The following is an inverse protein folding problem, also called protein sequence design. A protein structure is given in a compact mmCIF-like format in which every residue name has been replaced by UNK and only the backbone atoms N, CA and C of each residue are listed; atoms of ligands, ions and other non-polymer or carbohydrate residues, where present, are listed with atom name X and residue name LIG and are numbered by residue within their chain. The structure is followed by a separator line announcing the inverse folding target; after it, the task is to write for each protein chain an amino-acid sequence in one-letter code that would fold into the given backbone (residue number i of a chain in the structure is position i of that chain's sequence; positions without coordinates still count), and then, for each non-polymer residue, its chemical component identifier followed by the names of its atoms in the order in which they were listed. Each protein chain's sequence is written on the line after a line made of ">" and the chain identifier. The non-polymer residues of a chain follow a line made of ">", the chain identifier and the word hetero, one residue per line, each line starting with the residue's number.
data_IF_941837406572
#
_entry.id   IF_941837406572
#
_cell.length_a   1.000
_cell.length_b   1.000
_cell.length_c   1.000
_cell.angle_alpha   90.00
_cell.angle_beta   90.00
_cell.angle_gamma   90.00
#
_symmetry.space_group_name_H-M   'P 1'
#
loop_
_entity.id
_entity.type
_entity.pdbx_description
1 polymer ?
#
# COMPACT_ATOMS: atom_id res chain seq x y z
N UNK A 1 1.37 -19.21 -13.90
CA UNK A 1 0.99 -18.04 -14.88
C UNK A 1 -0.22 -17.86 -15.39
N UNK A 2 -1.41 -19.02 -15.28
CA UNK A 2 -2.88 -18.45 -15.42
C UNK A 2 -3.66 -17.20 -15.55
N UNK A 3 -2.74 -16.65 -13.75
CA UNK A 3 -3.54 -15.56 -13.48
C UNK A 3 -3.04 -14.41 -14.77
N UNK A 4 -1.85 -14.08 -15.34
CA UNK A 4 -1.57 -13.00 -16.16
C UNK A 4 -2.09 -13.15 -17.09
N UNK A 5 -3.03 -13.59 -17.52
CA UNK A 5 -4.13 -13.38 -18.40
C UNK A 5 -4.89 -12.82 -17.82
N UNK A 6 -5.41 -12.68 -16.45
CA UNK A 6 -6.30 -11.85 -16.01
C UNK A 6 -5.98 -10.49 -15.69
N UNK A 7 -4.87 -10.16 -14.84
CA UNK A 7 -4.31 -9.02 -14.54
C UNK A 7 -2.52 -8.92 -15.13
N UNK A 8 -2.27 -8.10 -16.15
CA UNK A 8 -1.05 -8.14 -16.28
C UNK A 8 0.42 -7.80 -15.10
N UNK A 9 -0.61 -7.39 -14.31
CA UNK A 9 0.82 -6.76 -13.15
C UNK A 9 0.53 -7.85 -11.93
N UNK A 10 1.37 -8.13 -11.73
CA UNK A 10 1.90 -9.09 -10.80
C UNK A 10 1.60 -8.58 -9.09
N UNK A 11 1.62 -7.64 -9.00
CA UNK A 11 1.17 -6.76 -7.86
C UNK A 11 0.39 -7.02 -7.18
N UNK A 12 -0.46 -7.35 -7.55
CA UNK A 12 -1.65 -7.93 -6.37
C UNK A 12 -2.05 -9.82 -6.24
N UNK A 13 -1.81 -10.16 -7.94
CA UNK A 13 -2.14 -11.70 -7.87
C UNK A 13 -0.92 -12.03 -6.74
N UNK A 14 -0.15 -12.11 -7.06
CA UNK A 14 0.91 -12.83 -6.11
C UNK A 14 1.17 -12.77 -5.33
N UNK A 15 0.91 -11.48 -3.74
CA UNK A 15 0.43 -11.57 -2.77
C UNK A 15 -1.08 -12.24 -2.25
N UNK A 16 -1.69 -12.16 -3.51
CA UNK A 16 -2.90 -13.27 -3.06
C UNK A 16 -2.69 -14.54 -2.97
N UNK A 17 -1.91 -15.04 -4.00
CA UNK A 17 -1.81 -16.46 -4.06
C UNK A 17 -0.34 -16.97 -3.13
N UNK A 18 0.46 -16.39 -2.87
CA UNK A 18 1.75 -16.57 -2.01
C UNK A 18 1.54 -16.25 -0.45
N UNK A 19 0.81 -15.02 -0.51
CA UNK A 19 0.68 -14.37 1.07
C UNK A 19 2.40 -13.90 1.21
N UNK A 20 1.77 -13.03 2.11
CA UNK A 20 3.21 -11.89 2.61
C UNK A 20 3.24 -10.72 1.82
N UNK A 21 4.85 -10.30 2.21
CA UNK A 21 4.99 -9.30 1.23
C UNK A 21 5.38 -9.65 0.13
N UNK A 22 5.66 -8.89 -1.07
CA UNK A 22 5.93 -9.80 -2.12
C UNK A 22 6.76 -8.44 -2.81
N UNK A 23 7.75 -8.85 -3.72
CA UNK A 23 8.43 -8.21 -4.46
C UNK A 23 8.64 -9.15 -5.89
N UNK A 24 8.08 -8.59 -7.31
CA UNK A 24 7.69 -9.40 -8.24
C UNK A 24 8.14 -8.55 -9.66
N UNK A 25 8.27 -9.32 -10.74
CA UNK A 25 8.78 -9.33 -11.60
C UNK A 25 8.04 -10.25 -12.96
N UNK A 26 7.72 -9.29 -14.23
CA UNK A 26 7.40 -10.01 -15.02
C UNK A 26 8.63 -10.34 -16.30
N UNK A 27 9.13 -11.65 -16.66
CA UNK A 27 9.72 -12.21 -17.67
C UNK A 27 9.43 -12.96 -18.64
N UNK A 28 9.18 -13.52 -19.66
CA UNK A 28 8.98 -14.38 -20.52
C UNK A 28 7.33 -14.72 -19.92
N UNK A 29 6.56 -14.13 -19.75
CA UNK A 29 5.16 -14.46 -19.10
C UNK A 29 5.40 -15.32 -17.97
N UNK A 30 6.34 -15.15 -17.16
CA UNK A 30 6.79 -16.16 -15.89
C UNK A 30 7.23 -14.97 -15.17
N UNK A 31 6.42 -15.27 -13.40
CA UNK A 31 6.42 -14.65 -12.56
C UNK A 31 7.42 -14.84 -11.71
N UNK A 32 8.50 -13.95 -11.55
CA UNK A 32 9.52 -14.03 -10.93
C UNK A 32 9.46 -13.46 -9.30
N UNK A 33 9.45 -14.00 -8.39
CA UNK A 33 9.08 -13.00 -7.10
C UNK A 33 9.94 -13.80 -5.80
N UNK A 34 9.78 -12.49 -4.98
CA UNK A 34 10.55 -13.31 -3.60
C UNK A 34 8.95 -12.67 -2.84
N UNK A 35 9.47 -13.42 -1.69
CA UNK A 35 8.28 -13.54 -0.91
C UNK A 35 9.17 -12.92 0.81
N UNK A 36 8.59 -12.21 1.61
CA UNK A 36 9.23 -11.65 2.88
C UNK A 36 7.63 -12.17 4.24
N UNK A 37 7.66 -13.17 5.15
CA UNK A 37 6.17 -13.11 5.57
C UNK A 37 6.80 -11.96 7.17
N UNK A 38 5.28 -11.09 7.11
CA UNK A 38 5.18 -10.10 7.77
C UNK A 38 5.18 -10.83 9.68
N UNK A 39 5.70 -10.01 10.55
CA UNK A 39 5.61 -10.61 11.35
C UNK A 39 3.96 -10.07 12.46
N UNK A 40 3.54 -10.54 13.33
CA UNK A 40 1.71 -10.62 14.06
C UNK A 40 2.37 -9.20 14.65
N UNK A 41 3.46 -8.44 14.78
CA UNK A 41 3.62 -7.86 15.41
C UNK A 41 3.09 -6.22 15.28
N UNK A 42 3.27 -6.66 13.46
CA UNK A 42 2.57 -5.36 12.46
C UNK A 42 0.92 -5.53 12.37
N UNK A 43 -0.05 -5.01 11.76
CA UNK A 43 -0.82 -4.65 11.87
C UNK A 43 -1.39 -3.40 10.60
N UNK A 44 -2.40 -4.07 9.78
CA UNK A 44 -2.80 -3.06 8.78
C UNK A 44 -4.17 -2.09 9.46
N UNK A 45 -3.87 -0.68 9.21
CA UNK A 45 -5.00 -0.13 9.44
C UNK A 45 -5.73 0.22 8.05
N UNK A 46 -6.27 0.16 7.58
CA UNK A 46 -7.27 0.14 6.83
C UNK A 46 -8.00 1.41 6.79
N UNK A 47 -8.68 2.56 5.71
CA UNK A 47 -9.09 3.62 5.75
C UNK A 47 -10.09 3.44 4.57
N UNK A 48 -11.38 3.20 4.25
CA UNK A 48 -12.08 3.29 3.29
C UNK A 48 -13.83 4.61 3.12
N UNK A 49 -12.62 5.46 1.87
CA UNK A 49 -13.69 6.45 2.07
C UNK A 49 -14.98 6.17 1.68
N UNK A 50 -16.40 6.97 1.81
CA UNK A 50 -17.65 6.57 1.32
C UNK A 50 -17.54 6.78 0.04
N UNK A 51 -16.78 7.23 -0.87
CA UNK A 51 -17.02 7.83 -2.22
C UNK A 51 -15.75 6.85 -2.89
N UNK A 52 -16.37 5.89 -4.03
CA UNK A 52 -15.09 5.30 -4.91
C UNK A 52 -14.40 6.66 -6.23
N UNK A 53 -12.94 6.24 -6.03
CA UNK A 53 -12.61 6.94 -7.04
C UNK A 53 -12.20 5.99 -8.36
N UNK A 54 -13.02 6.02 -9.42
CA UNK A 54 -13.06 5.43 -10.83
C UNK A 54 -11.59 5.37 -11.28
N UNK A 55 -11.58 3.79 -11.29
CA UNK A 55 -9.93 3.48 -11.92
C UNK A 55 -9.83 4.26 -13.00
N UNK A 56 -10.45 4.27 -13.97
CA UNK A 56 -10.14 4.57 -15.29
C UNK A 56 -9.63 6.25 -15.23
N UNK A 57 -10.30 6.88 -14.52
CA UNK A 57 -10.12 7.97 -14.21
C UNK A 57 -8.80 8.43 -12.98
N UNK A 58 -8.44 7.67 -12.36
CA UNK A 58 -7.44 7.86 -11.90
C UNK A 58 -5.90 6.97 -12.38
N UNK A 59 -6.05 7.11 -13.51
CA UNK A 59 -5.48 6.02 -14.70
C UNK A 59 -4.70 7.54 -15.50
N UNK A 60 -5.62 8.24 -16.16
CA UNK A 60 -5.90 9.47 -16.74
C UNK A 60 -5.49 10.72 -16.52
N UNK A 61 -5.37 10.75 -14.78
CA UNK A 61 -4.72 11.82 -13.69
C UNK A 61 -3.08 11.73 -13.69
N UNK A 62 -2.57 10.70 -14.23
CA UNK A 62 -1.04 10.46 -13.82
C UNK A 62 -0.51 11.48 -14.97
N UNK A 63 0.62 12.04 -15.07
CA UNK A 63 1.02 12.74 -15.80
C UNK A 63 1.94 11.81 -16.77
N UNK A 64 1.68 11.95 -18.02
CA UNK A 64 2.80 11.34 -19.34
C UNK A 64 3.73 11.41 -19.34
N UNK A 65 5.24 12.00 -17.96
CA UNK A 65 6.06 12.49 -18.53
C UNK A 65 6.51 12.20 -16.67
N UNK A 66 7.59 11.96 -16.45
CA UNK A 66 8.26 12.13 -15.40
C UNK A 66 9.19 12.87 -15.30
N UNK A 67 9.77 13.65 -14.57
CA UNK A 67 11.09 14.59 -14.68
C UNK A 67 11.88 13.57 -14.01
N UNK A 68 13.60 13.57 -13.97
CA UNK A 68 14.79 12.79 -13.95
C UNK A 68 14.33 12.98 -12.57
N UNK A 69 13.98 13.80 -11.79
CA UNK A 69 14.49 14.03 -10.20
C UNK A 69 13.14 12.88 -9.70
N UNK A 70 12.22 13.14 -9.91
CA UNK A 70 10.89 12.62 -9.48
C UNK A 70 11.30 11.04 -9.74
N UNK A 71 12.14 10.52 -10.77
CA UNK A 71 12.22 8.99 -11.28
C UNK A 71 13.12 8.56 -10.04
N UNK A 72 14.55 9.54 -10.15
CA UNK A 72 15.50 8.98 -9.38
C UNK A 72 14.82 8.72 -7.94
N UNK A 73 13.83 9.46 -6.98
CA UNK A 73 13.48 9.87 -5.85
C UNK A 73 12.48 8.76 -5.71
N UNK A 74 11.77 8.19 -6.36
CA UNK A 74 10.38 6.76 -6.89
C UNK A 74 11.81 5.58 -6.69
N UNK A 75 12.78 5.50 -7.44
CA UNK A 75 13.31 4.38 -7.39
C UNK A 75 14.21 4.56 -6.52
N UNK A 76 14.79 5.17 -5.79
CA UNK A 76 15.21 5.45 -4.46
C UNK A 76 14.08 4.36 -3.45
N UNK A 77 13.28 5.22 -2.99
CA UNK A 77 12.49 4.79 -2.24
C UNK A 77 11.67 3.59 -2.27
N UNK A 78 11.21 2.64 -3.91
CA UNK A 78 11.11 1.53 -4.01
C UNK A 78 12.00 0.75 -3.18
N UNK A 79 13.22 0.71 -3.72
CA UNK A 79 14.63 0.10 -3.70
C UNK A 79 14.63 0.43 -1.88
N UNK A 80 14.48 1.06 -1.17
CA UNK A 80 14.37 1.82 0.54
C UNK A 80 13.29 0.89 0.91
N UNK A 81 12.37 0.91 0.40
CA UNK A 81 11.26 0.39 0.98
C UNK A 81 10.99 -1.45 0.99
N UNK A 82 11.54 -1.80 -0.16
CA UNK A 82 11.87 -3.44 -0.12
C UNK A 82 13.34 -3.71 0.54
N UNK A 83 13.91 -3.01 1.20
CA UNK A 83 15.00 -3.13 1.73
C UNK A 83 14.66 -3.37 3.57
N UNK A 84 14.00 -2.15 3.52
CA UNK A 84 13.36 -2.45 4.65
C UNK A 84 12.01 -3.16 5.43
N UNK A 85 11.35 -3.80 4.34
CA UNK A 85 10.65 -4.77 4.46
C UNK A 85 11.60 -6.10 4.89
N UNK A 86 12.23 -6.43 3.92
CA UNK A 86 13.32 -7.97 4.20
C UNK A 86 14.40 -7.42 5.25
N UNK A 87 14.57 -6.59 5.91
CA UNK A 87 14.92 -6.43 6.58
C UNK A 87 15.17 -5.95 8.16
N UNK A 88 13.39 -5.54 8.04
CA UNK A 88 12.65 -5.57 9.09
C UNK A 88 12.97 -4.00 9.58
N UNK A 89 13.47 -3.56 9.30
CA UNK A 89 13.50 -2.02 9.48
C UNK A 89 12.31 -1.24 9.10
N UNK A 90 11.41 -1.02 10.06
CA UNK A 90 10.23 -0.70 10.27
C UNK A 90 10.08 0.67 10.25
N UNK A 91 10.89 1.40 10.62
CA UNK A 91 10.98 3.02 10.92
C UNK A 91 11.52 3.86 9.49
N UNK A 92 12.07 2.64 8.66
CA UNK A 92 12.22 3.83 7.13
C UNK A 92 11.30 3.29 6.45
N UNK A 93 9.98 2.53 6.56
CA UNK A 93 8.83 2.79 5.70
C UNK A 93 8.38 4.31 5.92
N UNK A 94 7.94 4.68 6.44
CA UNK A 94 7.96 5.93 6.71
C UNK A 94 8.47 6.95 5.58
N UNK A 95 9.65 7.13 5.43
CA UNK A 95 10.55 7.73 4.59
C UNK A 95 10.09 6.76 3.16
N UNK A 96 10.24 5.49 2.95
CA UNK A 96 10.52 4.90 1.87
C UNK A 96 8.73 4.98 1.08
N UNK A 97 7.94 5.44 1.85
CA UNK A 97 6.33 5.11 1.42
C UNK A 97 6.05 6.43 0.79
N UNK A 98 7.20 7.38 0.34
CA UNK A 98 6.92 8.84 -0.14
C UNK A 98 6.80 8.46 -1.67
N UNK A 99 5.61 9.03 -2.24
CA UNK A 99 5.73 8.78 -3.58
C UNK A 99 5.29 9.88 -4.53
N UNK A 100 6.24 10.32 -5.30
CA UNK A 100 5.97 11.48 -6.30
C UNK A 100 5.40 10.97 -8.20
N UNK A 101 5.45 9.80 -8.31
CA UNK A 101 4.65 9.46 -9.53
C UNK A 101 3.20 9.36 -9.53
N UNK A 102 2.35 9.12 -8.62
CA UNK A 102 0.89 8.33 -8.37
C UNK A 102 -0.08 9.14 -7.68
N UNK A 103 0.71 8.98 -6.18
CA UNK A 103 -0.41 8.89 -4.56
C UNK A 103 -0.68 10.66 -5.02
N UNK A 104 0.28 11.75 -4.82
CA UNK A 104 -0.15 12.94 -5.22
C UNK A 104 -1.37 13.10 -6.11
N UNK A 105 -0.86 12.35 -7.23
CA UNK A 105 -2.03 13.06 -8.07
C UNK A 105 -3.26 12.64 -8.15
N UNK A 106 -3.41 10.93 -7.69
CA UNK A 106 -4.68 10.45 -7.43
C UNK A 106 -5.28 11.14 -6.26
N UNK A 107 -4.74 11.38 -5.46
CA UNK A 107 -5.24 11.59 -3.73
C UNK A 107 -5.60 13.49 -4.07
N UNK A 108 -5.28 14.43 -5.41
CA UNK A 108 -6.34 15.38 -5.59
C UNK A 108 -7.63 15.22 -5.91
N UNK A 109 -8.07 14.07 -6.42
CA UNK A 109 -9.31 13.56 -6.60
C UNK A 109 -10.33 13.76 -5.63
N UNK A 110 -9.65 13.53 -4.39
CA UNK A 110 -10.08 13.32 -2.69
C UNK A 110 -9.42 14.46 -1.81
N UNK A 111 -9.42 15.45 -1.70
CA UNK A 111 -8.28 15.90 -1.16
C UNK A 111 -8.22 15.64 0.25
N UNK A 112 -9.85 15.21 1.36
CA UNK A 112 -9.60 14.65 2.50
C UNK A 112 -8.58 13.11 2.90
N UNK A 113 -8.36 12.45 1.85
CA UNK A 113 -6.94 11.60 1.62
C UNK A 113 -5.60 12.14 1.84
N UNK A 114 -5.73 13.21 1.88
CA UNK A 114 -4.07 14.07 2.88
C UNK A 114 -4.19 14.13 4.00
N UNK A 115 -5.38 14.73 4.61
CA UNK A 115 -5.45 14.59 6.32
C UNK A 115 -5.55 13.51 6.58
N UNK A 116 -6.14 11.96 5.81
CA UNK A 116 -5.96 11.05 6.32
C UNK A 116 -4.24 10.43 6.39
N UNK A 117 -3.51 10.94 5.56
CA UNK A 117 -2.18 10.32 5.54
C UNK A 117 -1.84 11.47 6.22
N UNK A 118 -2.00 12.77 6.35
CA UNK A 118 -1.21 13.47 7.50
C UNK A 118 -1.36 12.88 9.37
N UNK A 119 -2.54 12.56 9.47
CA UNK A 119 -3.25 12.10 10.58
C UNK A 119 -2.63 10.62 11.02
N UNK A 120 -2.59 9.90 10.22
CA UNK A 120 -2.04 8.60 10.42
C UNK A 120 -0.59 8.90 10.44
N UNK A 121 0.32 9.07 9.56
CA UNK A 121 1.29 9.17 9.87
C UNK A 121 1.86 10.29 11.72
N UNK A 122 1.26 11.17 11.86
CA UNK A 122 1.91 11.90 13.34
C UNK A 122 0.98 10.79 14.45
N UNK A 123 0.22 10.23 14.09
CA UNK A 123 -0.49 9.38 15.20
C UNK A 123 0.36 7.91 15.37
N UNK A 124 1.55 7.79 14.77
CA UNK A 124 2.55 6.08 14.73
C UNK A 124 1.77 4.98 13.81
N UNK A 125 1.52 5.22 12.58
CA UNK A 125 1.67 4.97 11.21
C UNK A 125 3.08 4.63 11.15
N UNK A 126 3.27 4.15 10.59
CA UNK A 126 5.06 3.34 9.90
C UNK A 126 5.11 3.44 8.46
N UNK A 127 4.03 3.69 7.83
CA UNK A 127 3.52 3.84 6.52
C UNK A 127 1.99 4.40 6.45
N UNK A 128 1.97 4.99 5.06
CA UNK A 128 0.51 5.52 5.06
C UNK A 128 0.57 5.73 3.37
N UNK A 129 -0.27 4.65 3.03
CA UNK A 129 0.13 5.11 1.16
C UNK A 129 -1.47 4.48 0.94
N UNK A 130 -2.01 4.91 -0.59
CA UNK A 130 -2.99 4.59 -1.11
C UNK A 130 -2.87 3.19 -1.39
N UNK A 131 -3.71 2.07 -1.09
CA UNK A 131 -3.77 0.55 -1.78
C UNK A 131 -4.47 0.59 -3.56
N UNK A 132 -3.20 0.16 -3.69
CA UNK A 132 -3.52 0.38 -5.60
C UNK A 132 -3.39 1.55 -6.27
N UNK A 133 -4.59 1.49 -7.07
CA UNK A 133 -5.27 2.54 -6.94
C UNK A 133 -6.16 3.83 -6.21
N UNK A 134 -6.57 3.33 -5.33
CA UNK A 134 -7.37 4.05 -4.45
C UNK A 134 -8.90 3.95 -4.40
N UNK A 135 -9.45 4.58 -3.81
CA UNK A 135 -9.22 5.96 -3.27
C UNK A 135 -8.85 5.20 -1.26
N UNK A 136 -8.78 3.53 -1.18
CA UNK A 136 -8.66 3.03 0.16
C UNK A 136 -7.43 3.38 0.44
N UNK A 137 -6.94 4.09 2.06
CA UNK A 137 -5.46 4.38 2.50
C UNK A 137 -5.18 2.92 3.39
N UNK A 138 -4.09 2.30 2.92
CA UNK A 138 -3.53 1.36 3.87
C UNK A 138 -1.89 1.96 4.84
N UNK A 139 -2.62 1.80 6.38
CA UNK A 139 -1.97 2.09 7.21
C UNK A 139 -1.22 0.87 7.56
N UNK A 140 0.33 1.15 7.79
CA UNK A 140 0.94 0.05 9.14
C UNK A 140 1.17 0.49 10.01
N UNK A 141 1.07 -0.22 11.37
CA UNK A 141 1.15 0.25 12.21
C UNK A 141 1.63 -0.84 13.28
N UNK A 142 2.43 -0.73 14.31
CA UNK A 142 2.99 -1.47 15.71
C UNK A 142 1.18 -2.24 16.10
N UNK A 143 1.44 -3.35 16.57
CA UNK A 143 0.03 -3.92 17.00
C UNK A 143 -0.92 -2.96 18.25
N UNK A 144 0.28 -2.57 19.11
CA UNK A 144 -0.47 -1.44 20.00
C UNK A 144 -0.89 0.01 19.92
N UNK A 145 0.08 0.47 18.44
CA UNK A 145 -0.83 1.61 18.41
C UNK A 145 -1.49 1.25 16.99
N UNK A 146 -2.04 0.56 16.66
CA UNK A 146 -3.36 -0.15 15.92
C UNK A 146 -4.40 0.19 16.12
N UNK A 147 -4.99 -0.16 17.35
CA UNK A 147 -6.37 0.43 17.81
C UNK A 147 -6.33 1.68 17.98
N UNK A 148 -5.45 2.67 18.47
CA UNK A 148 -5.13 3.99 18.92
C UNK A 148 -5.85 4.39 17.25
N UNK A 149 -4.73 4.30 16.58
CA UNK A 149 -4.67 4.67 15.22
C UNK A 149 -5.98 4.49 14.71
N UNK A 150 -6.89 3.56 14.92
CA UNK A 150 -8.39 3.29 13.91
C UNK A 150 -8.99 4.05 14.68
N UNK A 151 -9.02 4.69 16.20
CA UNK A 151 -9.99 5.22 16.66
C UNK A 151 -9.72 6.77 16.53
N UNK A 152 -8.57 7.26 16.49
CA UNK A 152 -8.31 8.24 15.77
C UNK A 152 -9.08 8.58 14.34
N UNK A 153 -8.59 7.73 13.51
CA UNK A 153 -9.19 7.96 12.27
C UNK A 153 -10.37 7.47 12.34
N UNK A 154 -11.48 7.06 12.96
CA UNK A 154 -13.19 7.03 13.09
C UNK A 154 -13.56 8.38 13.41
N UNK A 155 -13.04 8.52 14.90
CA UNK A 155 -13.63 10.40 15.17
C UNK A 155 -13.14 11.73 14.13
N UNK A 156 -11.87 11.15 13.06
CA UNK A 156 -11.58 12.79 12.61
C UNK A 156 -12.27 12.38 11.31
N UNK A 157 -12.44 11.32 10.49
CA UNK A 157 -13.19 10.54 9.42
C UNK A 157 -14.57 10.05 9.45
N UNK A 158 -15.46 10.22 10.01
CA UNK A 158 -16.41 9.70 10.61
C UNK A 158 -17.79 8.81 9.18
N UNK A 159 -17.55 10.06 8.46
CA UNK A 159 -18.10 9.39 7.34
C UNK A 159 -16.93 7.90 6.49
N UNK A 160 -16.03 7.67 7.02
CA UNK A 160 -15.30 6.66 6.32
C UNK A 160 -15.02 5.43 7.36
N UNK A 161 -14.85 4.43 6.52
CA UNK A 161 -15.05 2.68 7.42
C UNK A 161 -13.63 2.67 7.52
N UNK A 162 -13.32 2.27 8.49
CA UNK A 162 -12.00 2.28 9.26
C UNK A 162 -11.90 0.45 9.89
N UNK A 163 -10.80 -0.45 9.86
CA UNK A 163 -11.00 -1.52 9.73
C UNK A 163 -9.28 -1.53 10.06
N UNK A 164 -9.28 -2.60 11.21
CA UNK A 164 -7.63 -3.15 11.62
C UNK A 164 -7.37 -4.92 11.55
N UNK A 165 -6.61 -4.84 10.28
CA UNK A 165 -6.50 -6.35 9.71
C UNK A 165 -4.84 -6.66 10.01
N UNK A 166 -5.24 -8.37 10.03
CA UNK A 166 -3.56 -9.13 10.40
C UNK A 166 -3.09 -8.87 8.88
N UNK A 167 -2.14 -9.34 8.87
CA UNK A 167 -0.84 -10.01 7.48
C UNK A 167 -1.34 -11.20 7.49
N UNK A 168 -1.85 -11.76 6.15
CA UNK A 168 -1.88 -13.15 5.74
C UNK A 168 -0.54 -13.87 4.67
N UNK A 169 -0.05 -14.38 5.40
CA UNK A 169 1.58 -15.28 5.63
C UNK A 169 1.28 -16.25 4.19
N UNK A 170 -0.11 -16.72 4.43
CA UNK A 170 -0.01 -18.11 3.94
C UNK A 170 -0.84 -18.16 2.29
N UNK A 171 -1.20 -16.92 2.13
CA UNK A 171 -1.77 -16.79 1.07
C UNK A 171 -3.49 -17.28 0.37
N UNK A 172 -3.71 -18.09 -1.09
CA UNK A 172 -4.61 -19.12 -0.92
C UNK A 172 -4.27 -20.24 -0.18
N UNK A 173 -5.41 -20.69 0.29
CA UNK A 173 -4.88 -22.15 0.87
C UNK A 173 -6.50 -23.46 0.51
N UNK A 174 -6.11 -24.12 -0.08
CA UNK A 174 -7.61 -24.83 -1.11
C UNK A 174 -7.63 -26.23 0.38
N UNK A 175 -8.57 -26.27 1.14
CA UNK A 175 -9.36 -26.87 2.49
C UNK A 175 -9.59 -28.22 1.27
N UNK A 176 -9.18 -29.01 1.81
CA UNK A 176 -10.10 -30.68 1.92
C UNK A 176 -10.85 -31.27 2.51
#
# INVERSE_FOLDING_TARGET
>A
NLALSYESHPDNITPAVMGGFNVATVRDQEVHFIKKELPDTLKAVVVIPNRPISTNESRKILPFKYSIEDTVFNVSRSSLLTAAFFSENWQMLKEASNDRMHQYYRMKQMPELFAVQKMALKNGALMSTLSGSGSTFFNIAYNDDAKRLSGILKENFPQFRVYTCDFNNSGVQVEY
#
